data_IF_258649726070
#
_entry.id   IF_258649726070
#
_cell.length_a   1.000
_cell.length_b   1.000
_cell.length_c   1.000
_cell.angle_alpha   90.00
_cell.angle_beta   90.00
_cell.angle_gamma   90.00
#
_symmetry.space_group_name_H-M   'P 1'
#
loop_
_entity.id
_entity.type
_entity.pdbx_description
1 polymer ?
#
# COMPACT_ATOMS: atom_id res chain seq x y z
N UNK A 1 4.89 -14.53 5.81
CA UNK A 1 4.21 -14.92 4.11
C UNK A 1 4.63 -13.54 3.55
N UNK A 2 4.87 -14.11 2.50
CA UNK A 2 5.24 -13.13 0.73
C UNK A 2 4.08 -13.44 -0.30
N UNK A 3 4.27 -12.63 -0.66
CA UNK A 3 3.34 -12.38 -1.79
C UNK A 3 4.07 -11.91 -2.95
N UNK A 4 3.39 -12.57 -4.13
CA UNK A 4 4.56 -11.78 -5.38
C UNK A 4 3.52 -10.96 -6.19
N UNK A 5 3.90 -10.08 -6.65
CA UNK A 5 3.39 -8.29 -6.86
C UNK A 5 3.65 -8.15 -8.43
N UNK A 6 3.01 -7.26 -9.36
CA UNK A 6 3.61 -6.69 -10.76
C UNK A 6 3.92 -5.10 -10.12
N UNK A 7 4.58 -4.71 -10.51
CA UNK A 7 5.24 -3.17 -10.40
C UNK A 7 4.66 -2.67 -11.99
N UNK A 8 4.62 -1.05 -11.31
CA UNK A 8 4.06 -0.54 -12.46
C UNK A 8 5.15 -0.55 -14.39
N UNK A 9 6.11 -1.15 -13.53
CA UNK A 9 7.35 -1.28 -15.16
C UNK A 9 6.86 -2.34 -15.56
N UNK A 10 6.57 -3.30 -15.16
CA UNK A 10 5.81 -4.39 -15.59
C UNK A 10 6.83 -5.62 -14.75
N UNK A 11 7.49 -5.34 -13.85
CA UNK A 11 8.42 -6.29 -13.07
C UNK A 11 8.01 -7.26 -12.03
N UNK A 12 8.26 -8.27 -11.82
CA UNK A 12 7.31 -9.02 -10.74
C UNK A 12 8.13 -9.24 -9.54
N UNK A 13 7.81 -8.67 -8.30
CA UNK A 13 8.75 -8.86 -7.37
C UNK A 13 7.66 -9.45 -6.11
N UNK A 14 8.90 -9.98 -4.94
CA UNK A 14 8.14 -10.65 -3.52
C UNK A 14 8.04 -9.70 -2.86
N UNK A 15 6.66 -9.57 -2.23
CA UNK A 15 6.77 -8.20 -1.36
C UNK A 15 6.48 -9.35 -0.14
N UNK A 16 6.96 -9.07 1.69
CA UNK A 16 6.50 -9.48 2.80
C UNK A 16 5.24 -8.73 3.38
N UNK A 17 4.25 -9.73 3.47
CA UNK A 17 3.35 -9.21 4.17
C UNK A 17 2.86 -9.74 5.44
N UNK A 18 3.78 -10.10 5.88
CA UNK A 18 3.65 -10.55 7.62
C UNK A 18 4.74 -8.83 8.29
N UNK A 19 3.65 -8.48 9.18
CA UNK A 19 3.92 -7.06 9.32
C UNK A 19 5.25 -6.50 8.91
N UNK A 20 5.07 -4.95 8.71
CA UNK A 20 6.28 -4.37 8.27
C UNK A 20 6.91 -3.82 9.02
N UNK A 21 7.53 -3.96 9.54
CA UNK A 21 8.75 -3.00 10.54
C UNK A 21 8.36 -1.52 10.34
N UNK A 22 7.61 -1.01 9.45
CA UNK A 22 6.85 0.10 9.21
C UNK A 22 5.13 0.91 9.85
N UNK A 23 5.14 -0.28 10.59
CA UNK A 23 3.89 -0.44 11.30
C UNK A 23 2.42 -0.27 10.27
N UNK A 24 2.68 -0.72 9.39
CA UNK A 24 1.44 -0.89 8.08
C UNK A 24 1.56 -2.41 7.61
N UNK A 25 0.56 -3.14 7.27
CA UNK A 25 0.06 -4.52 7.31
C UNK A 25 -0.43 -4.40 5.73
N UNK A 26 -0.01 -5.46 5.29
CA UNK A 26 -1.23 -5.85 4.07
C UNK A 26 -2.29 -6.04 4.00
N UNK A 27 -2.84 -5.30 3.02
CA UNK A 27 -4.25 -5.61 2.94
C UNK A 27 -5.41 -3.80 3.90
N UNK A 28 -4.21 -3.28 4.52
CA UNK A 28 -4.40 -1.64 5.13
C UNK A 28 -4.87 -0.68 4.00
N UNK A 29 -5.56 0.04 3.78
CA UNK A 29 -6.16 0.82 3.11
C UNK A 29 -6.28 2.05 3.77
N UNK A 30 -4.95 3.42 3.06
CA UNK A 30 -4.55 4.51 3.64
C UNK A 30 -5.31 5.67 2.74
N UNK A 31 -5.47 6.89 3.26
CA UNK A 31 -5.76 8.01 2.64
C UNK A 31 -4.61 8.75 2.57
N UNK A 32 -4.50 9.26 1.17
CA UNK A 32 -3.15 10.42 0.97
C UNK A 32 -4.15 12.19 1.34
N UNK A 33 -3.53 12.42 2.70
CA UNK A 33 -3.74 14.18 2.62
C UNK A 33 -3.58 15.34 2.44
N UNK A 34 -2.36 15.14 1.96
CA UNK A 34 -0.77 16.08 2.31
C UNK A 34 -0.32 16.74 0.55
N UNK A 35 -0.26 15.44 0.12
CA UNK A 35 0.17 15.84 -1.54
C UNK A 35 -0.63 14.46 -2.47
N UNK A 36 -0.53 15.41 -3.82
CA UNK A 36 -0.35 14.84 -5.62
C UNK A 36 -1.03 14.03 -5.70
N UNK A 37 -2.34 13.26 -4.89
CA UNK A 37 -3.26 12.11 -5.35
C UNK A 37 -4.84 12.32 -4.55
N UNK A 38 -4.68 13.75 -4.32
CA UNK A 38 -5.87 14.07 -3.70
C UNK A 38 -6.99 13.38 -4.04
N UNK A 39 -7.97 12.74 -3.61
CA UNK A 39 -9.15 12.03 -3.24
C UNK A 39 -8.71 10.56 -4.16
N UNK A 40 -7.19 10.12 -3.99
CA UNK A 40 -7.02 8.68 -3.91
C UNK A 40 -6.96 8.02 -2.98
N UNK A 41 -6.51 6.60 -2.16
CA UNK A 41 -6.37 5.85 -1.60
C UNK A 41 -5.07 4.62 -2.29
N UNK A 42 -4.65 4.59 -1.16
CA UNK A 42 -3.39 3.34 -1.98
C UNK A 42 -3.91 2.25 -0.99
N UNK A 43 -3.95 1.31 -1.34
CA UNK A 43 -3.83 -0.24 -0.54
C UNK A 43 -2.79 -0.84 -0.37
N UNK A 44 -2.22 -1.26 0.43
CA UNK A 44 -0.91 -1.84 1.53
C UNK A 44 -0.49 -2.97 0.65
N UNK A 45 0.00 -3.26 -0.26
CA UNK A 45 0.56 -4.87 -0.49
C UNK A 45 1.60 -5.45 0.62
N UNK A 46 2.50 -5.13 1.07
CA UNK A 46 3.61 -5.07 1.74
C UNK A 46 5.15 -4.25 1.20
N UNK A 47 5.93 -4.83 1.95
CA UNK A 47 7.45 -4.40 1.75
C UNK A 47 8.44 -5.22 1.44
N UNK A 48 9.38 -4.79 0.54
CA UNK A 48 10.77 -5.28 0.10
C UNK A 48 11.79 -4.35 -0.22
N UNK A 49 12.70 -4.94 0.39
CA UNK A 49 14.07 -4.14 0.07
C UNK A 49 14.03 -2.69 0.75
N UNK A 50 13.43 -2.96 1.87
CA UNK A 50 13.16 -1.90 2.98
C UNK A 50 11.98 -0.40 2.35
N UNK A 51 11.39 -0.75 1.07
CA UNK A 51 10.37 -0.29 0.38
C UNK A 51 8.94 -0.06 1.10
N UNK A 52 8.11 0.70 0.96
CA UNK A 52 6.80 -0.60 1.25
C UNK A 52 6.47 0.23 -0.64
N UNK A 53 4.98 -1.19 -0.40
CA UNK A 53 4.63 -1.60 -1.53
C UNK A 53 3.09 -1.10 -1.73
N UNK A 54 2.80 -0.46 -2.44
CA UNK A 54 1.56 -0.25 -3.03
C UNK A 54 0.63 0.23 -4.04
N UNK A 55 -0.66 -0.39 -3.83
CA UNK A 55 -1.42 -0.21 -5.34
C UNK A 55 -2.62 1.33 -4.72
N UNK A 56 -3.19 1.65 -5.84
CA UNK A 56 -3.41 3.28 -5.54
C UNK A 56 -4.65 3.11 -6.70
N UNK A 57 -5.91 3.49 -5.68
CA UNK A 57 -7.55 3.55 -6.02
C UNK A 57 -8.16 5.00 -6.44
N UNK A 58 -9.15 5.28 -6.97
CA UNK A 58 -9.69 6.27 -6.12
C UNK A 58 -10.49 6.04 -5.30
N UNK A 59 -11.06 4.72 -5.16
CA UNK A 59 -12.17 4.86 -3.84
C UNK A 59 -11.33 3.78 -2.94
N UNK A 60 -11.68 4.00 -1.56
CA UNK A 60 -11.39 2.44 -0.48
C UNK A 60 -12.10 1.81 -0.28
N UNK A 61 -13.54 1.64 -1.76
CA UNK A 61 -14.44 0.67 -1.76
C UNK A 61 -13.98 -0.04 -3.12
N UNK A 62 -13.06 0.65 -4.09
CA UNK A 62 -12.09 -0.25 -4.67
C UNK A 62 -10.94 -0.86 -4.72
N UNK A 63 -10.30 -0.03 -3.62
CA UNK A 63 -9.02 -0.87 -2.69
C UNK A 63 -9.27 -2.20 -2.24
N UNK A 64 -10.80 -2.48 -1.50
CA UNK A 64 -10.91 -3.41 -0.60
C UNK A 64 -11.69 -4.73 -1.63
N UNK A 65 -11.55 -4.73 -2.94
CA UNK A 65 -11.91 -5.81 -3.85
C UNK A 65 -10.73 -6.83 -4.03
N UNK A 66 -11.45 -7.91 -4.26
CA UNK A 66 -10.56 -8.99 -4.80
C UNK A 66 -9.41 -8.67 -6.06
N UNK A 67 -10.20 -8.27 -7.18
CA UNK A 67 -9.20 -7.24 -8.25
C UNK A 67 -8.52 -6.38 -7.84
N UNK A 68 -8.62 -5.91 -7.05
CA UNK A 68 -7.43 -4.92 -6.56
C UNK A 68 -6.36 -5.48 -6.23
N UNK A 69 -6.50 -6.84 -5.89
CA UNK A 69 -4.89 -7.31 -5.64
C UNK A 69 -3.91 -7.54 -6.81
N UNK A 70 -4.67 -7.38 -7.86
CA UNK A 70 -3.93 -7.62 -9.32
C UNK A 70 -3.50 -6.30 -10.08
N UNK A 71 -3.81 -5.09 -9.09
CA UNK A 71 -3.35 -3.43 -9.38
C UNK A 71 -1.81 -3.66 -9.16
N UNK A 72 -1.33 -2.95 -10.22
CA UNK A 72 0.18 -2.76 -10.27
C UNK A 72 0.79 -1.85 -9.13
N UNK A 73 1.99 -2.26 -8.44
CA UNK A 73 2.11 -1.63 -7.49
C UNK A 73 2.79 -0.42 -7.98
N UNK A 74 3.19 0.07 -6.68
CA UNK A 74 3.98 1.65 -6.90
C UNK A 74 4.75 1.41 -5.38
N UNK A 75 5.78 1.97 -5.25
CA UNK A 75 6.60 2.23 -4.10
C UNK A 75 7.42 3.34 -3.53
N UNK A 76 7.87 3.18 -2.28
CA UNK A 76 8.34 5.01 -1.46
C UNK A 76 9.69 4.15 -0.61
N UNK A 77 10.42 4.94 -0.38
CA UNK A 77 11.21 4.71 0.98
C UNK A 77 10.79 4.67 2.27
N UNK A 78 10.51 3.89 2.70
CA UNK A 78 9.91 3.95 4.55
C UNK A 78 11.31 4.01 5.25
N UNK A 79 11.24 4.97 6.22
CA UNK A 79 12.06 4.53 7.45
C UNK A 79 11.09 4.39 8.75
N UNK A 80 10.01 4.38 8.65
CA UNK A 80 9.02 4.52 9.51
C UNK A 80 7.65 5.37 9.51
N UNK A 81 6.46 4.37 10.06
CA UNK A 81 5.02 4.42 9.83
C UNK A 81 4.76 6.30 10.04
N UNK A 82 5.63 6.91 11.03
CA UNK A 82 5.22 7.76 11.89
C UNK A 82 5.82 9.52 10.88
N UNK A 83 7.27 8.84 9.66
CA UNK A 83 7.77 9.50 8.83
C UNK A 83 6.62 9.50 7.55
N UNK A 84 6.34 8.37 7.16
CA UNK A 84 5.62 8.51 6.17
C UNK A 84 3.98 9.45 6.37
N UNK A 85 3.69 9.19 7.27
CA UNK A 85 2.22 9.50 7.75
C UNK A 85 2.78 11.27 7.93
N UNK A 86 3.87 11.65 8.05
CA UNK A 86 4.07 13.13 8.43
C UNK A 86 4.80 13.46 6.85
N UNK A 87 5.09 12.60 6.20
CA UNK A 87 5.48 13.56 4.88
C UNK A 87 4.62 13.43 3.27
N UNK A 88 3.94 12.48 3.85
CA UNK A 88 2.79 12.03 2.98
C UNK A 88 1.40 12.32 3.06
N UNK A 89 1.01 12.91 4.73
CA UNK A 89 0.09 12.53 5.02
C UNK A 89 -0.92 11.89 4.91
N UNK A 90 -0.78 10.34 5.50
CA UNK A 90 -1.61 9.18 5.60
C UNK A 90 -2.31 8.94 6.89
N UNK A 91 -4.01 8.71 6.36
CA UNK A 91 -4.80 8.33 7.16
C UNK A 91 -5.00 6.64 7.14
N UNK A 92 -5.46 5.61 7.96
CA UNK A 92 -5.60 4.46 7.96
C UNK A 92 -6.63 4.55 8.22
N UNK A 93 -7.18 3.85 6.63
CA UNK A 93 -8.90 3.55 6.46
C UNK A 93 -9.53 2.60 7.61
N UNK A 94 -10.78 2.56 8.32
CA UNK A 94 -11.27 1.73 8.82
C UNK A 94 -11.67 0.11 7.87
N UNK A 95 -12.01 0.80 6.77
CA UNK A 95 -12.11 -0.55 5.49
C UNK A 95 -10.49 -1.11 5.34
N UNK A 96 -10.46 -2.11 5.34
CA UNK A 96 -9.42 -3.12 4.70
C UNK A 96 -9.42 -4.55 3.77
N UNK A 97 -8.79 -4.52 2.64
CA UNK A 97 -9.20 -5.28 1.44
C UNK A 97 -8.70 -7.25 2.72
N UNK A 98 -9.50 -7.57 3.15
CA UNK A 98 -9.37 -9.10 3.55
C UNK A 98 -8.80 -10.38 3.11
N UNK A 99 -8.93 -10.39 1.14
CA UNK A 99 -8.48 -10.98 0.73
C UNK A 99 -6.92 -10.56 0.28
N UNK A 100 -6.48 -10.01 0.85
CA UNK A 100 -4.37 -9.93 0.83
C UNK A 100 -4.26 -10.72 1.99
#
# INVERSE_FOLDING_TARGET
MSATVETKSGDTISVNTEDSSYGFKAGQIVHFTKSLRNGKVALVRGTNEGLLWFSVFPTAAEAATEEALKAPVDSFSCRGKEEVIRQYGWVVDDLVNTHC
#
